data_IF_559414104726
#
_entry.id   IF_559414104726
#
_cell.length_a   1.000
_cell.length_b   1.000
_cell.length_c   1.000
_cell.angle_alpha   90.00
_cell.angle_beta   90.00
_cell.angle_gamma   90.00
#
_symmetry.space_group_name_H-M   'P 1'
#
loop_
_entity.id
_entity.type
_entity.pdbx_description
1 polymer ?
#
# COMPACT_ATOMS: atom_id res chain seq x y z
N UNK A 1 -20.36 27.61 -1.42
CA UNK A 1 -20.12 26.04 -1.37
C UNK A 1 -18.37 26.03 -0.74
N UNK A 2 -18.60 25.70 0.49
CA UNK A 2 -17.69 25.85 1.44
C UNK A 2 -16.66 24.36 1.21
N UNK A 3 -15.26 24.72 0.70
CA UNK A 3 -15.09 23.39 0.30
C UNK A 3 -14.15 22.73 1.66
N UNK A 4 -15.02 21.75 2.39
CA UNK A 4 -14.64 20.90 3.20
C UNK A 4 -13.22 20.18 2.80
N UNK A 5 -11.85 20.42 3.15
CA UNK A 5 -10.80 19.90 3.11
C UNK A 5 -10.81 19.12 4.26
N UNK A 6 -10.90 17.79 4.34
CA UNK A 6 -10.90 16.65 5.41
C UNK A 6 -9.19 16.31 5.49
N UNK A 7 -8.69 16.77 6.38
CA UNK A 7 -7.19 16.86 7.05
C UNK A 7 -7.30 15.30 7.88
N UNK A 8 -6.97 14.13 7.57
CA UNK A 8 -7.19 13.06 8.39
C UNK A 8 -5.53 12.68 9.03
N UNK A 9 -5.78 13.37 10.27
CA UNK A 9 -4.03 13.42 11.43
C UNK A 9 -4.56 12.21 11.72
N UNK A 10 -3.28 11.07 11.30
CA UNK A 10 -3.41 9.64 11.69
C UNK A 10 -2.57 9.86 12.72
N UNK A 11 -3.13 9.61 14.44
CA UNK A 11 -2.28 9.68 15.43
C UNK A 11 -1.74 8.07 15.51
N UNK A 12 -0.42 7.41 15.52
CA UNK A 12 0.04 6.73 14.91
C UNK A 12 0.30 5.93 16.34
N UNK A 13 -0.27 4.70 17.24
CA UNK A 13 -0.43 4.38 18.58
C UNK A 13 0.98 3.01 18.43
N UNK A 14 1.95 3.51 18.39
CA UNK A 14 3.13 1.98 18.03
C UNK A 14 2.65 1.07 19.78
N UNK A 15 2.28 -0.19 18.99
CA UNK A 15 2.29 -1.18 19.73
C UNK A 15 3.02 -2.43 19.15
N UNK A 16 4.14 -2.68 19.76
CA UNK A 16 5.45 -3.54 18.99
C UNK A 16 5.18 -4.80 19.31
N UNK A 17 4.60 -5.47 18.24
CA UNK A 17 4.42 -6.67 18.29
C UNK A 17 5.02 -7.83 17.40
N UNK A 18 5.95 -9.00 17.65
CA UNK A 18 7.43 -9.49 17.55
C UNK A 18 6.60 -10.58 15.97
N UNK A 19 7.32 -9.53 15.29
CA UNK A 19 7.80 -10.59 14.00
C UNK A 19 7.13 -11.64 13.57
N UNK A 20 6.02 -11.60 13.47
CA UNK A 20 5.35 -12.80 12.54
C UNK A 20 4.30 -11.51 11.30
N UNK A 21 4.73 -12.07 9.76
CA UNK A 21 3.92 -10.69 8.83
C UNK A 21 2.54 -10.80 9.01
N UNK A 22 1.69 -10.29 9.06
CA UNK A 22 0.21 -10.45 9.23
C UNK A 22 -0.44 -10.95 7.64
N UNK A 23 -1.32 -11.79 8.26
CA UNK A 23 -2.04 -12.33 6.87
C UNK A 23 -2.12 -11.32 6.13
N UNK A 24 -2.49 -10.41 6.58
CA UNK A 24 -3.04 -9.29 5.26
C UNK A 24 -1.90 -8.62 5.13
N UNK A 25 -0.98 -8.05 5.42
CA UNK A 25 0.29 -8.08 4.75
C UNK A 25 0.59 -9.29 3.65
N UNK A 26 0.60 -10.47 3.98
CA UNK A 26 1.01 -11.95 2.84
C UNK A 26 -0.35 -11.10 1.90
N UNK A 27 -1.52 -11.52 1.67
CA UNK A 27 -2.24 -11.44 0.74
C UNK A 27 -1.83 -10.02 -0.06
N UNK A 28 -1.64 -8.81 0.33
CA UNK A 28 -1.19 -7.92 -0.56
C UNK A 28 0.16 -7.95 -1.19
N UNK A 29 1.27 -8.59 -0.04
CA UNK A 29 2.66 -8.49 -0.61
C UNK A 29 2.85 -9.83 -1.34
N UNK A 30 2.27 -10.68 -1.38
CA UNK A 30 2.28 -12.02 -2.52
C UNK A 30 1.23 -12.14 -3.23
N UNK A 31 0.41 -11.23 -3.42
CA UNK A 31 -0.85 -11.13 -4.35
C UNK A 31 -0.33 -10.00 -5.70
N UNK A 32 -1.01 -9.91 -6.68
CA UNK A 32 -1.08 -9.23 -8.06
C UNK A 32 -1.72 -8.44 -8.22
N UNK A 33 -1.53 -7.31 -9.22
CA UNK A 33 -2.81 -7.17 -9.93
C UNK A 33 -3.04 -7.46 -10.71
N UNK A 34 -4.13 -7.61 -11.47
CA UNK A 34 -4.82 -8.31 -12.00
C UNK A 34 -4.84 -7.86 -13.49
N UNK A 35 -4.31 -6.72 -13.65
CA UNK A 35 -3.68 -6.80 -15.02
C UNK A 35 -2.07 -7.47 -15.48
N UNK A 36 -1.35 -7.65 -14.60
CA UNK A 36 -0.28 -8.26 -14.46
C UNK A 36 -0.24 -9.51 -13.27
N UNK A 37 -0.85 -10.46 -13.46
CA UNK A 37 -0.68 -11.51 -12.54
C UNK A 37 0.18 -12.41 -12.34
N UNK A 38 1.39 -12.45 -13.04
CA UNK A 38 2.66 -13.37 -12.94
C UNK A 38 3.52 -12.71 -12.11
N UNK A 39 3.45 -11.10 -11.26
CA UNK A 39 4.39 -10.63 -10.86
C UNK A 39 3.65 -10.28 -9.60
N UNK A 40 4.25 -10.61 -7.95
CA UNK A 40 3.43 -10.12 -7.11
C UNK A 40 3.86 -8.45 -6.39
N UNK A 41 3.01 -8.05 -6.00
CA UNK A 41 3.54 -6.47 -5.70
C UNK A 41 5.00 -6.38 -4.53
N UNK A 42 4.49 -7.74 -3.88
CA UNK A 42 5.92 -7.14 -3.39
C UNK A 42 7.34 -7.48 -4.02
N UNK A 43 7.17 -7.88 -5.08
CA UNK A 43 8.28 -8.31 -5.97
C UNK A 43 8.91 -6.62 -6.96
N UNK A 44 7.09 -5.97 -6.97
CA UNK A 44 7.40 -4.97 -7.95
C UNK A 44 8.27 -3.75 -6.70
N UNK A 45 7.41 -4.10 -6.00
CA UNK A 45 7.89 -2.42 -4.61
C UNK A 45 8.95 -2.77 -4.34
N UNK A 46 9.66 -4.18 -4.06
CA UNK A 46 11.01 -4.18 -3.29
C UNK A 46 12.15 -3.59 -4.77
N UNK A 47 12.22 -3.87 -5.95
CA UNK A 47 12.69 -3.86 -6.93
C UNK A 47 12.79 -1.85 -7.53
N UNK A 48 11.84 -1.57 -7.18
CA UNK A 48 11.38 -0.14 -7.30
C UNK A 48 12.01 0.94 -6.47
N UNK A 49 11.14 0.54 -5.07
CA UNK A 49 11.81 1.55 -3.71
C UNK A 49 12.72 0.54 -3.24
N UNK A 50 13.89 1.90 -2.56
CA UNK A 50 14.76 1.22 -1.18
C UNK A 50 13.58 1.10 0.41
N UNK A 51 14.46 0.74 1.41
CA UNK A 51 14.02 0.32 2.14
C UNK A 51 12.38 0.40 2.74
N UNK A 52 11.90 -0.57 1.75
CA UNK A 52 10.49 -0.89 1.44
C UNK A 52 10.21 -1.69 2.66
N UNK A 53 9.13 -0.81 3.70
CA UNK A 53 8.57 -1.55 5.23
C UNK A 53 7.13 -1.60 5.14
N UNK A 54 6.61 -2.52 5.48
CA UNK A 54 4.80 -2.56 5.82
C UNK A 54 4.15 -3.10 7.30
N UNK A 55 2.99 -1.94 6.92
CA UNK A 55 2.24 -1.97 8.19
C UNK A 55 1.05 -2.56 8.10
N UNK A 56 0.37 -2.93 8.91
CA UNK A 56 -0.89 -3.47 8.80
C UNK A 56 -1.56 -1.86 10.16
N UNK A 57 -2.55 -1.49 9.88
CA UNK A 57 -3.81 -0.83 10.75
C UNK A 57 -5.11 -1.70 10.71
N UNK A 58 -5.55 -1.13 11.69
CA UNK A 58 -7.37 -0.86 11.63
C UNK A 58 -7.26 0.78 11.60
N UNK A 59 -8.14 1.13 11.09
CA UNK A 59 -8.60 2.91 11.21
C UNK A 59 -9.78 2.76 11.69
N UNK A 60 -9.84 4.02 12.43
CA UNK A 60 -10.63 4.71 13.03
C UNK A 60 -12.56 4.28 12.58
N UNK A 61 -12.39 4.21 10.93
CA UNK A 61 -13.67 3.71 10.53
C UNK A 61 -13.82 2.07 10.19
N UNK A 62 -13.30 1.42 11.09
CA UNK A 62 -13.21 -0.09 11.30
C UNK A 62 -12.55 -0.75 10.15
N UNK A 63 -12.13 -0.31 9.18
CA UNK A 63 -11.41 -0.95 8.10
C UNK A 63 -10.07 -1.40 8.42
N UNK A 64 -9.92 -2.33 8.03
CA UNK A 64 -7.71 -2.83 7.92
C UNK A 64 -7.54 -2.46 6.44
N UNK A 65 -6.50 -1.83 7.09
CA UNK A 65 -5.35 -1.34 5.85
C UNK A 65 -4.19 -1.72 6.08
N UNK A 66 -3.20 -2.33 4.70
CA UNK A 66 -2.06 -2.66 4.41
C UNK A 66 -1.33 -1.14 3.90
N UNK A 67 -0.50 -0.58 5.30
CA UNK A 67 0.74 0.58 4.24
C UNK A 67 1.85 -0.26 3.48
N UNK A 68 2.53 0.06 2.56
CA UNK A 68 3.37 -0.26 2.34
C UNK A 68 4.78 1.46 2.07
N UNK A 69 5.57 1.41 2.84
CA UNK A 69 6.15 2.40 3.08
C UNK A 69 7.52 2.39 2.49
N UNK A 70 8.02 3.41 1.66
CA UNK A 70 9.50 3.19 0.68
C UNK A 70 9.91 4.31 0.26
N UNK A 71 11.29 4.47 -0.21
CA UNK A 71 11.99 5.60 -0.72
C UNK A 71 12.42 5.50 -2.19
N UNK A 72 11.82 6.68 -2.97
CA UNK A 72 12.46 6.28 -4.35
C UNK A 72 14.33 6.62 -4.21
N UNK A 73 14.91 6.38 -5.48
CA UNK A 73 16.30 6.65 -5.50
C UNK A 73 16.87 7.97 -4.91
N UNK A 74 16.04 9.36 -5.01
CA UNK A 74 15.85 10.97 -4.68
C UNK A 74 15.56 10.88 -3.54
N UNK A 75 15.36 10.07 -2.73
CA UNK A 75 14.89 9.77 -1.18
C UNK A 75 13.52 10.41 -1.40
N UNK A 76 13.24 10.49 -2.12
CA UNK A 76 11.05 10.65 -2.19
C UNK A 76 10.75 9.86 -1.38
N UNK A 77 9.90 10.06 0.20
CA UNK A 77 8.64 9.52 0.70
C UNK A 77 7.98 8.78 0.21
N UNK A 78 7.46 7.58 -0.56
CA UNK A 78 6.51 6.57 -0.76
C UNK A 78 5.66 6.00 0.46
N UNK A 79 4.70 6.50 0.07
CA UNK A 79 3.46 5.34 1.10
C UNK A 79 2.26 4.95 -0.43
N UNK A 80 1.67 3.68 -0.15
CA UNK A 80 1.05 2.86 -0.75
C UNK A 80 0.39 2.29 0.51
N UNK A 81 -1.38 2.53 0.03
CA UNK A 81 -2.39 1.74 1.06
C UNK A 81 -3.35 1.33 0.08
N UNK A 82 -3.10 -0.12 0.98
CA UNK A 82 -4.34 -1.01 0.74
C UNK A 82 -5.25 -1.68 1.25
N UNK A 83 -6.31 -1.23 0.90
CA UNK A 83 -7.88 -1.54 1.83
C UNK A 83 -8.25 -3.45 1.90
N UNK A 84 -8.43 -3.56 2.59
CA UNK A 84 -8.31 -5.25 2.82
C UNK A 84 -10.00 -5.12 2.85
N UNK A 85 -10.69 -6.55 1.90
CA UNK A 85 -11.97 -6.59 1.59
C UNK A 85 -12.28 -7.98 1.60
N UNK A 86 -13.52 -8.31 1.52
CA UNK A 86 -13.90 -9.72 2.10
C UNK A 86 -14.82 -9.95 0.53
N UNK A 87 -14.88 -11.05 -0.03
CA UNK A 87 -15.91 -11.20 -0.83
C UNK A 87 -16.66 -12.64 -0.24
N UNK A 88 -18.01 -11.89 -0.41
CA UNK A 88 -18.91 -13.05 0.67
C UNK A 88 -18.91 -13.45 1.89
N UNK A 89 -17.82 -12.09 2.54
CA UNK A 89 -17.24 -12.94 3.65
C UNK A 89 -16.48 -13.93 3.92
N UNK A 90 -15.88 -14.34 3.02
CA UNK A 90 -15.03 -15.45 3.06
C UNK A 90 -13.75 -15.09 2.47
N UNK A 91 -13.63 -15.06 1.63
CA UNK A 91 -11.88 -14.56 0.65
C UNK A 91 -11.63 -13.24 1.11
N UNK A 92 -10.56 -13.01 1.18
CA UNK A 92 -9.91 -11.70 1.43
C UNK A 92 -9.27 -11.73 -0.15
N UNK A 93 -9.47 -9.95 -0.22
CA UNK A 93 -8.75 -9.42 -1.47
C UNK A 93 -8.35 -7.90 -1.04
N UNK A 94 -7.75 -7.24 -1.84
CA UNK A 94 -7.13 -6.01 -1.63
C UNK A 94 -7.07 -5.41 -2.61
N UNK A 95 -8.08 -4.07 -2.52
CA UNK A 95 -7.81 -3.03 -3.49
C UNK A 95 -7.11 -1.76 -2.82
N UNK A 96 -6.42 -0.94 -4.11
CA UNK A 96 -5.13 0.49 -3.72
C UNK A 96 -6.49 1.33 -3.31
N UNK A 97 -6.16 1.92 -1.58
CA UNK A 97 -7.09 3.10 -1.39
C UNK A 97 -6.33 4.20 -1.65
N UNK A 98 -5.01 4.22 -1.32
CA UNK A 98 -4.83 5.87 -1.18
C UNK A 98 -3.25 5.57 -1.75
N UNK A 99 -2.52 6.85 -2.29
CA UNK A 99 -0.76 7.01 -2.25
C UNK A 99 -0.85 8.57 -1.85
N UNK A 100 0.66 8.33 -1.12
CA UNK A 100 1.51 9.26 -0.87
C UNK A 100 2.69 9.65 -1.31
N UNK A 101 3.06 10.63 -1.86
CA UNK A 101 4.16 11.00 -1.55
C UNK A 101 5.20 12.35 -0.96
N UNK A 102 6.14 12.29 -0.51
CA UNK A 102 6.26 13.14 0.91
C UNK A 102 5.50 13.45 1.51
N UNK A 103 4.47 12.44 1.88
CA UNK A 103 3.52 13.15 2.65
C UNK A 103 1.92 13.78 2.48
N UNK A 104 2.13 13.97 0.86
CA UNK A 104 1.00 14.83 0.38
C UNK A 104 0.13 13.39 -0.57
N UNK A 105 -0.91 13.14 -0.49
CA UNK A 105 -2.27 12.52 -1.40
C UNK A 105 -1.89 12.31 -3.09
N UNK A 106 -1.39 12.02 -3.50
CA UNK A 106 -1.44 11.52 -5.15
C UNK A 106 -2.53 10.23 -5.87
N UNK A 107 -2.72 10.83 -6.68
CA UNK A 107 -3.76 9.37 -7.35
C UNK A 107 -3.42 8.17 -7.49
N UNK A 108 -4.33 7.19 -7.45
CA UNK A 108 -4.56 5.78 -7.04
C UNK A 108 -4.44 5.47 -8.77
N UNK A 109 -5.21 6.45 -9.71
CA UNK A 109 -5.42 5.98 -10.74
C UNK A 109 -4.30 5.13 -12.09
N UNK A 110 -4.12 4.38 -12.28
CA UNK A 110 -2.98 3.40 -13.27
C UNK A 110 -2.21 3.07 -12.69
N UNK A 111 -1.94 3.04 -11.26
CA UNK A 111 -0.84 2.63 -10.42
C UNK A 111 -0.27 1.55 -10.59
N UNK A 112 -1.07 0.23 -11.05
CA UNK A 112 -0.88 -0.85 -11.62
C UNK A 112 0.13 -0.57 -12.92
N UNK A 113 -0.26 -0.02 -13.81
CA UNK A 113 0.59 -0.20 -15.06
C UNK A 113 1.91 0.94 -14.85
N UNK A 114 1.94 1.73 -14.15
CA UNK A 114 3.03 2.69 -13.49
C UNK A 114 4.11 2.36 -12.83
N UNK A 115 3.47 1.02 -11.69
CA UNK A 115 4.54 0.08 -10.79
C UNK A 115 5.15 -0.81 -12.10
N UNK A 116 4.03 -1.45 -12.69
CA UNK A 116 5.08 -2.57 -13.35
C UNK A 116 5.52 -1.98 -14.53
N UNK A 117 5.58 -0.64 -15.18
CA UNK A 117 6.68 0.17 -15.75
C UNK A 117 7.71 0.29 -15.59
N UNK A 118 7.41 1.03 -14.11
CA UNK A 118 8.98 1.36 -12.80
C UNK A 118 9.51 -0.24 -12.94
N UNK A 119 8.65 -1.47 -12.51
CA UNK A 119 9.38 -2.74 -12.57
C UNK A 119 10.20 -3.04 -13.43
N UNK A 120 9.51 -3.44 -14.77
CA UNK A 120 10.95 -3.31 -15.98
C UNK A 120 11.56 -2.58 -16.01
N UNK A 121 11.77 -1.45 -16.44
CA UNK A 121 12.76 -0.28 -16.36
C UNK A 121 13.94 -0.52 -15.25
N UNK A 122 13.86 -0.90 -13.74
CA UNK A 122 14.59 -1.13 -12.78
C UNK A 122 15.13 -2.66 -12.48
N UNK A 123 14.70 -3.69 -13.60
CA UNK A 123 14.81 -5.53 -13.67
C UNK A 123 16.58 -5.82 -14.53
#
# INVERSE_FOLDING_TARGET
MQKIFILLTLTILFMASCFDSSENINIVKNGSFYSYPDITVGKMVNTIFEKVNWEEIIADDGNSYVNMYGYTEDDDEVLIQFRIKYRDNLEKYWEVNAMEMNGEPTTTRGIADELYGLYIANK
#
